data_IF_196182122336
#
_entry.id   IF_196182122336
#
_cell.length_a   1.000
_cell.length_b   1.000
_cell.length_c   1.000
_cell.angle_alpha   90.00
_cell.angle_beta   90.00
_cell.angle_gamma   90.00
#
_symmetry.space_group_name_H-M   'P 1'
#
loop_
_entity.id
_entity.type
_entity.pdbx_description
1 polymer ?
#
# COMPACT_ATOMS: atom_id res chain seq x y z
N UNK A 1 54.85 -17.05 -26.26
CA UNK A 1 53.49 -17.59 -26.49
C UNK A 1 52.32 -16.56 -25.80
N UNK A 2 51.93 -15.61 -27.06
CA UNK A 2 51.46 -14.52 -26.84
C UNK A 2 49.77 -14.83 -26.39
N UNK A 3 48.77 -14.58 -25.76
CA UNK A 3 47.60 -15.04 -25.65
C UNK A 3 46.51 -14.01 -25.89
N UNK A 4 45.66 -13.88 -26.99
CA UNK A 4 44.94 -13.21 -27.67
C UNK A 4 44.01 -12.66 -26.54
N UNK A 5 43.53 -11.44 -26.39
CA UNK A 5 42.96 -10.71 -25.50
C UNK A 5 41.55 -10.54 -26.25
N UNK A 6 40.24 -11.11 -25.87
CA UNK A 6 39.44 -11.17 -26.99
C UNK A 6 38.00 -9.56 -25.84
N UNK A 7 37.88 -8.67 -27.07
CA UNK A 7 37.36 -7.62 -26.63
C UNK A 7 35.73 -8.04 -26.26
N UNK A 8 35.29 -8.59 -25.25
CA UNK A 8 34.02 -8.25 -24.65
C UNK A 8 33.20 -6.90 -24.87
N UNK A 9 32.30 -6.81 -26.13
CA UNK A 9 31.48 -5.93 -26.12
C UNK A 9 30.12 -5.78 -25.57
N UNK A 10 30.50 -4.98 -24.29
CA UNK A 10 29.12 -5.20 -23.29
C UNK A 10 27.86 -4.25 -24.34
N UNK A 11 26.77 -5.34 -24.37
CA UNK A 11 25.50 -4.41 -24.82
C UNK A 11 24.86 -3.59 -23.60
N UNK A 12 25.20 -2.26 -23.30
CA UNK A 12 24.34 -1.45 -22.25
C UNK A 12 23.38 -1.25 -22.61
N UNK A 13 21.59 -2.15 -22.60
CA UNK A 13 20.76 -2.03 -22.69
C UNK A 13 20.57 -0.93 -21.49
N UNK A 14 20.01 0.39 -22.04
CA UNK A 14 19.72 1.57 -21.90
C UNK A 14 17.67 1.31 -21.34
N UNK A 15 17.87 1.26 -19.97
CA UNK A 15 16.49 1.18 -19.45
C UNK A 15 16.51 2.45 -19.12
N UNK A 16 15.48 3.42 -19.95
CA UNK A 16 15.24 4.54 -19.88
C UNK A 16 14.07 4.66 -18.90
N UNK A 17 14.78 4.78 -17.65
CA UNK A 17 13.56 5.47 -16.51
C UNK A 17 12.88 6.36 -16.72
N UNK A 18 11.62 6.38 -17.47
CA UNK A 18 10.79 7.83 -17.64
C UNK A 18 10.31 7.98 -16.30
N UNK A 19 10.89 8.83 -15.63
CA UNK A 19 10.25 9.40 -14.62
C UNK A 19 9.02 9.90 -14.79
N UNK A 20 7.40 9.39 -14.98
CA UNK A 20 6.27 9.67 -15.33
C UNK A 20 5.88 10.98 -14.59
N UNK A 21 5.73 11.58 -14.10
CA UNK A 21 5.52 12.85 -13.65
C UNK A 21 3.66 13.23 -13.69
N UNK A 22 3.09 11.85 -13.13
CA UNK A 22 1.46 12.00 -13.12
C UNK A 22 1.16 13.57 -12.70
N UNK A 23 0.75 14.90 -14.01
CA UNK A 23 0.28 15.58 -13.11
C UNK A 23 -1.36 15.55 -12.39
N UNK A 24 -0.73 15.98 -10.89
CA UNK A 24 -1.93 16.53 -10.31
C UNK A 24 -2.52 18.01 -10.16
N UNK A 25 -3.87 18.18 -10.28
CA UNK A 25 -4.04 19.23 -10.17
C UNK A 25 -3.77 20.29 -9.21
N UNK A 26 -3.11 21.58 -9.56
CA UNK A 26 -2.88 22.39 -9.09
C UNK A 26 -3.22 23.23 -7.46
N UNK A 27 -4.61 22.67 -7.20
CA UNK A 27 -5.35 23.50 -6.17
C UNK A 27 -5.37 21.42 -5.89
N UNK A 28 -4.88 20.54 -5.55
CA UNK A 28 -4.76 19.15 -4.75
C UNK A 28 -4.31 19.68 -3.54
N UNK A 29 -4.79 18.81 -2.49
CA UNK A 29 -4.41 19.29 -0.93
C UNK A 29 -3.62 18.45 -0.50
N UNK A 30 -3.81 16.87 -1.04
CA UNK A 30 -3.32 15.47 -0.45
C UNK A 30 -1.66 15.59 -0.99
N UNK A 31 -0.84 14.79 -0.33
CA UNK A 31 0.27 14.31 -0.38
C UNK A 31 0.78 13.08 -0.55
N UNK A 32 1.64 12.79 -1.01
CA UNK A 32 2.00 10.97 -1.33
C UNK A 32 2.22 10.50 -0.10
N UNK A 33 1.76 9.38 0.18
CA UNK A 33 1.48 9.02 1.92
C UNK A 33 2.99 8.91 2.44
N UNK A 34 3.59 8.93 3.58
CA UNK A 34 4.87 8.52 4.41
C UNK A 34 4.52 8.92 5.91
N UNK A 35 5.22 8.06 6.52
CA UNK A 35 4.95 8.17 7.71
C UNK A 35 6.48 7.43 8.45
N UNK A 36 6.87 7.19 9.49
CA UNK A 36 7.76 6.34 10.23
C UNK A 36 8.46 4.95 9.76
N UNK A 37 7.34 4.21 8.87
CA UNK A 37 7.27 2.36 8.23
C UNK A 37 7.39 2.68 6.82
N UNK A 38 7.06 3.92 6.61
CA UNK A 38 6.88 4.09 5.07
C UNK A 38 7.80 5.33 4.51
N UNK A 39 8.34 5.13 3.71
CA UNK A 39 9.30 6.87 3.43
C UNK A 39 9.24 6.99 1.91
N UNK A 40 8.66 5.83 1.35
CA UNK A 40 9.00 6.01 0.28
C UNK A 40 7.92 7.02 -0.69
N UNK A 41 6.98 7.56 -0.20
CA UNK A 41 6.35 8.72 -0.79
C UNK A 41 5.44 8.09 -2.11
N UNK A 42 5.87 9.02 -3.24
CA UNK A 42 4.82 8.26 -4.06
C UNK A 42 5.22 7.63 -4.57
N UNK A 43 4.33 6.05 -4.86
CA UNK A 43 4.72 5.50 -5.51
C UNK A 43 4.90 5.38 -6.69
N UNK A 44 5.95 4.04 -7.24
CA UNK A 44 6.54 4.53 -8.58
C UNK A 44 5.67 3.10 -9.80
N UNK A 45 5.09 3.78 -10.57
CA UNK A 45 4.79 2.86 -11.72
C UNK A 45 6.36 2.58 -12.62
N UNK A 46 6.49 1.77 -13.35
CA UNK A 46 5.68 0.23 -13.45
C UNK A 46 5.83 -0.54 -11.56
N UNK A 47 4.92 -0.98 -10.94
CA UNK A 47 5.32 -1.32 -9.70
C UNK A 47 3.90 -2.75 -9.24
N UNK A 48 3.62 -2.50 -7.58
CA UNK A 48 2.99 -2.55 -6.44
C UNK A 48 2.30 -1.62 -6.34
N UNK A 49 0.95 -1.00 -6.79
CA UNK A 49 0.45 -0.30 -6.39
C UNK A 49 -0.39 -0.61 -4.61
N UNK A 50 0.01 -0.08 -3.65
CA UNK A 50 -0.74 -0.15 -2.68
C UNK A 50 -1.62 0.41 -2.21
N UNK A 51 -3.23 -0.30 -2.13
CA UNK A 51 -4.10 1.06 -2.01
C UNK A 51 -4.43 2.05 -1.11
N UNK A 52 -3.53 0.96 0.49
CA UNK A 52 -4.11 1.45 1.30
C UNK A 52 -2.83 2.76 1.70
N UNK A 53 -1.98 3.08 0.70
CA UNK A 53 -0.96 3.97 0.97
C UNK A 53 -1.46 5.16 0.02
N UNK A 54 -3.17 5.51 0.00
CA UNK A 54 -3.36 6.57 -0.81
C UNK A 54 -2.64 8.25 -0.11
N UNK A 55 -3.06 8.65 -0.57
CA UNK A 55 -2.18 10.24 -0.08
C UNK A 55 -2.95 10.38 1.34
N UNK A 56 -2.30 11.81 1.88
CA UNK A 56 -2.84 12.16 2.79
C UNK A 56 -3.11 13.01 2.55
N UNK A 57 -4.50 13.57 3.02
CA UNK A 57 -5.42 14.30 2.94
C UNK A 57 -6.94 14.57 3.43
N UNK A 58 -7.20 13.34 4.44
CA UNK A 58 -8.70 13.64 5.00
C UNK A 58 -9.65 12.87 3.74
N UNK A 59 -11.14 12.92 4.63
CA UNK A 59 -12.07 13.43 3.40
C UNK A 59 -12.70 14.44 2.81
N UNK A 60 -12.73 13.90 1.36
CA UNK A 60 -12.89 14.91 0.79
C UNK A 60 -11.95 15.41 -0.41
N UNK A 61 -10.83 14.81 0.05
CA UNK A 61 -9.35 15.42 -0.43
C UNK A 61 -8.61 14.35 -1.17
N UNK A 62 -8.28 13.13 -0.14
CA UNK A 62 -7.51 11.94 -0.46
C UNK A 62 -8.29 10.82 -0.45
N UNK A 63 -9.43 10.54 -0.12
CA UNK A 63 -10.61 9.76 0.09
C UNK A 63 -12.06 10.35 0.38
N UNK A 64 -12.99 9.91 0.38
CA UNK A 64 -14.37 9.65 0.47
C UNK A 64 -14.84 8.80 1.36
N UNK A 65 -15.61 8.63 2.50
CA UNK A 65 -15.66 7.51 3.28
C UNK A 65 -17.44 8.08 3.80
N UNK A 66 -18.46 7.78 4.00
CA UNK A 66 -19.71 8.21 4.81
C UNK A 66 -19.67 8.11 6.06
N UNK A 67 -18.33 6.90 6.28
CA UNK A 67 -18.61 7.22 8.58
C UNK A 67 -16.91 7.46 8.23
N UNK A 68 -16.77 8.02 9.50
CA UNK A 68 -16.01 8.43 10.19
C UNK A 68 -14.96 7.39 10.82
N UNK A 69 -15.91 5.83 11.04
CA UNK A 69 -14.91 4.87 12.03
C UNK A 69 -14.39 4.37 10.61
N UNK A 70 -13.07 3.68 11.22
CA UNK A 70 -12.62 2.85 10.26
C UNK A 70 -12.23 1.43 11.34
N UNK A 71 -13.98 0.65 10.85
CA UNK A 71 -14.56 -0.50 11.72
C UNK A 71 -13.18 -1.58 11.01
N UNK A 72 -12.76 -1.62 10.56
CA UNK A 72 -11.01 -2.16 10.23
C UNK A 72 -10.19 -2.12 11.72
N UNK A 73 -9.63 -1.18 11.39
CA UNK A 73 -8.51 -0.73 12.20
C UNK A 73 -8.96 0.00 13.37
N UNK A 74 -9.53 0.17 13.90
CA UNK A 74 -10.43 0.99 15.35
C UNK A 74 -11.15 -0.20 15.63
N UNK A 75 -11.87 -0.77 14.49
CA UNK A 75 -12.75 -1.94 16.03
C UNK A 75 -12.63 -3.51 15.48
N UNK A 76 -12.40 -4.29 14.23
CA UNK A 76 -12.01 -5.13 13.80
C UNK A 76 -10.46 -5.69 14.34
N UNK A 77 -9.44 -4.79 13.85
CA UNK A 77 -8.27 -5.44 14.77
C UNK A 77 -8.11 -5.01 16.02
N UNK A 78 -8.96 -4.16 16.71
CA UNK A 78 -9.04 -4.35 17.78
C UNK A 78 -8.82 -5.24 18.92
N UNK A 79 -10.00 -5.94 18.15
CA UNK A 79 -10.19 -7.29 18.96
C UNK A 79 -9.06 -8.45 19.18
N UNK A 80 -9.16 -9.56 20.51
CA UNK A 80 -7.62 -9.88 20.65
C UNK A 80 -7.72 -11.03 19.24
N UNK A 81 -8.39 -11.58 19.22
CA UNK A 81 -8.76 -13.00 17.97
C UNK A 81 -7.96 -12.35 16.70
N UNK A 82 -8.15 -10.83 16.05
CA UNK A 82 -7.64 -10.15 15.60
C UNK A 82 -6.75 -9.39 15.30
N UNK A 83 -5.32 -9.44 17.15
CA UNK A 83 -4.22 -9.15 16.82
C UNK A 83 -3.21 -10.21 16.54
N UNK A 84 -2.80 -10.77 15.81
CA UNK A 84 -1.81 -11.80 15.05
C UNK A 84 -0.82 -11.37 15.80
N UNK A 85 -0.26 -12.41 17.09
CA UNK A 85 1.41 -12.49 16.85
C UNK A 85 2.57 -11.92 15.61
N UNK A 86 2.02 -12.26 14.23
CA UNK A 86 3.38 -12.04 13.22
C UNK A 86 2.70 -10.32 12.98
N UNK A 87 2.16 -9.63 13.50
CA UNK A 87 1.35 -8.25 13.34
C UNK A 87 1.97 -7.49 14.79
N UNK A 88 2.15 -6.00 14.35
CA UNK A 88 2.44 -5.49 15.55
C UNK A 88 1.41 -4.32 15.81
N UNK A 89 1.48 -3.42 16.81
CA UNK A 89 0.38 -2.11 16.94
C UNK A 89 0.29 -1.02 15.76
N UNK A 90 1.23 -1.02 14.84
CA UNK A 90 1.49 0.02 13.81
C UNK A 90 0.38 -0.93 12.55
N UNK A 91 0.15 -2.07 12.24
CA UNK A 91 -0.61 -3.09 11.52
C UNK A 91 -1.72 -2.90 11.55
N UNK A 92 -1.75 -3.36 13.37
CA UNK A 92 -3.12 -3.41 13.74
C UNK A 92 -4.30 -2.48 13.91
N UNK A 93 -3.43 -0.90 14.16
CA UNK A 93 -4.15 0.23 14.11
C UNK A 93 -3.82 1.01 12.77
N UNK A 94 -3.27 0.69 11.90
CA UNK A 94 -2.99 1.53 10.74
C UNK A 94 -3.62 2.56 10.03
N UNK A 95 -3.66 3.45 10.39
CA UNK A 95 -4.99 4.43 9.91
C UNK A 95 -6.06 4.83 10.59
N UNK A 96 -6.05 3.91 11.46
CA UNK A 96 -7.34 4.19 12.34
C UNK A 96 -7.86 5.24 13.00
N UNK A 97 -7.62 6.46 12.81
CA UNK A 97 -8.19 7.83 13.09
C UNK A 97 -8.59 7.99 11.34
N UNK A 98 -8.71 7.59 10.50
CA UNK A 98 -9.34 8.15 8.95
C UNK A 98 -10.47 6.97 8.74
N UNK A 99 -11.36 7.47 7.98
CA UNK A 99 -12.70 7.20 7.60
C UNK A 99 -12.50 5.58 7.00
N UNK A 100 -11.48 5.50 6.05
CA UNK A 100 -11.57 4.56 5.41
C UNK A 100 -11.21 2.95 5.70
N UNK A 101 -12.09 2.18 5.80
CA UNK A 101 -12.19 0.89 5.97
C UNK A 101 -10.65 0.34 5.72
N UNK A 102 -9.91 -0.43 6.91
CA UNK A 102 -8.49 -0.82 6.40
C UNK A 102 -8.12 -2.00 7.48
N UNK A 103 -7.82 -3.15 6.66
CA UNK A 103 -7.31 -4.16 7.60
C UNK A 103 -5.85 -5.10 6.78
N UNK A 104 -5.65 -6.09 7.77
CA UNK A 104 -4.65 -6.66 7.12
C UNK A 104 -4.90 -8.18 6.91
N UNK A 105 -4.18 -8.76 6.19
CA UNK A 105 -3.82 -10.09 5.63
C UNK A 105 -3.53 -10.89 7.15
N UNK A 106 -4.47 -11.39 7.31
CA UNK A 106 -4.20 -13.04 8.24
C UNK A 106 -4.57 -13.97 8.07
N UNK A 107 -3.35 -14.94 9.01
CA UNK A 107 -2.85 -16.04 8.48
C UNK A 107 -3.80 -17.48 8.58
N UNK A 108 -5.37 -16.82 9.59
CA UNK A 108 -5.97 -17.66 9.77
C UNK A 108 -7.87 -17.31 9.31
N UNK A 109 -7.68 -16.36 8.60
CA UNK A 109 -9.18 -15.74 8.02
C UNK A 109 -8.97 -15.53 6.44
N UNK A 110 -7.64 -15.18 6.11
CA UNK A 110 -7.40 -14.76 4.78
C UNK A 110 -7.00 -15.85 4.01
N UNK A 111 -6.26 -16.65 4.63
CA UNK A 111 -5.38 -17.79 3.71
C UNK A 111 -5.62 -19.48 4.39
N UNK A 112 -6.79 -19.10 4.76
CA UNK A 112 -7.87 -20.79 5.39
C UNK A 112 -8.41 -21.28 4.02
N UNK A 113 -8.10 -20.62 3.19
CA UNK A 113 -9.25 -20.93 1.70
C UNK A 113 -8.56 -20.79 0.43
N UNK A 114 -8.86 -21.67 -0.66
CA UNK A 114 -7.99 -21.37 -1.93
C UNK A 114 -8.00 -19.97 -2.29
N UNK A 115 -6.96 -19.42 -2.35
CA UNK A 115 -6.74 -17.83 -3.38
C UNK A 115 -5.83 -18.48 -4.66
N UNK A 116 -6.58 -17.70 -5.65
CA UNK A 116 -5.91 -17.58 -7.09
C UNK A 116 -4.69 -16.74 -6.78
N UNK A 117 -4.50 -15.96 -6.28
CA UNK A 117 -3.22 -15.02 -5.75
C UNK A 117 -3.20 -15.05 -4.41
N UNK A 118 -2.37 -15.42 -3.78
CA UNK A 118 -1.98 -15.70 -2.02
C UNK A 118 -1.26 -14.29 -1.89
N UNK A 119 -2.16 -13.32 -1.01
CA UNK A 119 -1.57 -12.43 -0.39
C UNK A 119 -0.32 -12.19 0.43
N UNK A 120 0.14 -11.86 0.34
CA UNK A 120 1.52 -11.42 1.75
C UNK A 120 0.70 -11.35 3.10
N UNK A 121 1.46 -11.94 4.35
CA UNK A 121 0.50 -12.14 5.31
C UNK A 121 0.78 -10.39 5.80
N UNK A 122 0.08 -10.10 6.28
CA UNK A 122 0.29 -8.40 6.72
C UNK A 122 0.03 -7.37 5.58
N UNK A 123 0.17 -7.97 4.81
CA UNK A 123 -0.56 -6.82 3.15
C UNK A 123 -1.44 -6.32 3.85
N UNK A 124 -1.58 -5.08 4.06
CA UNK A 124 -2.70 -4.09 3.67
C UNK A 124 -3.61 -4.14 2.93
N UNK A 125 -5.01 -3.56 3.31
CA UNK A 125 -5.99 -3.75 2.06
C UNK A 125 -7.25 -2.77 2.66
N UNK A 126 -7.99 -1.85 1.90
CA UNK A 126 -9.21 -1.30 1.49
C UNK A 126 -10.23 -2.74 1.91
N UNK A 127 -11.25 -2.36 2.34
CA UNK A 127 -11.98 -3.52 2.63
C UNK A 127 -13.53 -2.62 3.13
N UNK A 128 -14.56 -3.24 3.55
CA UNK A 128 -15.51 -3.01 3.88
C UNK A 128 -16.36 -1.70 3.08
N UNK A 129 -16.46 -1.39 1.79
CA UNK A 129 -17.13 -0.41 1.67
C UNK A 129 -18.21 -0.10 0.50
N UNK A 130 -18.73 0.81 0.94
CA UNK A 130 -20.42 1.08 0.07
C UNK A 130 -20.26 1.59 -0.81
N UNK A 131 -21.62 2.04 -1.76
CA UNK A 131 -22.19 2.52 -2.50
C UNK A 131 -21.86 4.13 -2.00
N UNK A 132 -21.17 5.06 -2.66
CA UNK A 132 -20.78 6.18 -1.70
C UNK A 132 -19.49 7.04 -1.36
N UNK A 133 -18.44 5.61 -1.14
CA UNK A 133 -17.07 5.58 -0.10
C UNK A 133 -16.17 5.67 -1.13
N UNK A 134 -15.20 6.75 -1.82
CA UNK A 134 -13.95 6.56 -2.18
C UNK A 134 -13.69 7.82 -2.48
#
# INVERSE_FOLDING_TARGET
MKIPQVNRSILACVLLTGLANASVPADYKGKPFADTAYQAGAQSIPGVLQCAYYDLGGEGVAYHDTDAINHGSEELNQQALHQRPHAGPYIWGFRKDEGVDISYVKDFADLNHPNLVSPLVNQLYIGWTDDGEW
#
